data_IF_708563218369
#
_entry.id   IF_708563218369
#
_cell.length_a   1.000
_cell.length_b   1.000
_cell.length_c   1.000
_cell.angle_alpha   90.00
_cell.angle_beta   90.00
_cell.angle_gamma   90.00
#
_symmetry.space_group_name_H-M   'P 1'
#
loop_
_entity.id
_entity.type
_entity.pdbx_description
1 polymer ?
#
# COMPACT_ATOMS: atom_id res chain seq x y z
N UNK A 1 -2.20 9.12 -19.77
CA UNK A 1 -1.00 8.50 -19.12
C UNK A 1 -0.22 9.08 -19.39
N UNK A 2 0.97 8.65 -18.58
CA UNK A 2 2.65 9.56 -18.58
C UNK A 2 3.50 8.68 -19.56
N UNK A 3 3.94 9.17 -20.42
CA UNK A 3 4.89 8.03 -20.66
C UNK A 3 6.27 8.65 -21.17
N UNK A 4 6.59 9.74 -20.78
CA UNK A 4 7.79 10.48 -20.49
C UNK A 4 7.98 10.62 -19.09
N UNK A 5 9.30 10.43 -18.35
CA UNK A 5 9.43 11.11 -17.05
C UNK A 5 9.19 12.46 -16.55
N UNK A 6 8.49 12.67 -16.03
CA UNK A 6 8.21 13.97 -15.50
C UNK A 6 9.56 15.11 -14.80
N UNK A 7 10.03 16.57 -15.18
CA UNK A 7 10.90 16.69 -15.12
C UNK A 7 11.38 17.25 -13.45
N UNK A 8 10.65 16.95 -12.21
CA UNK A 8 11.11 16.95 -11.03
C UNK A 8 9.47 16.50 -10.61
N UNK A 9 10.41 16.08 -8.92
CA UNK A 9 9.49 15.25 -8.18
C UNK A 9 8.25 16.36 -7.96
N UNK A 10 8.28 17.76 -7.63
CA UNK A 10 7.19 18.53 -7.82
C UNK A 10 5.85 18.27 -8.44
N UNK A 11 6.80 17.86 -9.63
CA UNK A 11 5.60 17.42 -11.38
C UNK A 11 5.14 16.63 -11.07
N UNK A 12 5.57 15.36 -10.57
CA UNK A 12 5.13 13.92 -10.26
C UNK A 12 4.38 14.07 -9.08
N UNK A 13 4.16 15.02 -8.02
CA UNK A 13 3.08 15.02 -7.33
C UNK A 13 1.98 15.72 -7.78
N UNK A 14 2.55 17.01 -8.52
CA UNK A 14 0.58 17.80 -9.07
C UNK A 14 0.37 16.89 -10.16
N UNK A 15 0.84 16.28 -10.47
CA UNK A 15 0.28 15.27 -11.63
C UNK A 15 -0.48 14.21 -11.07
N UNK A 16 -0.09 13.26 -9.61
CA UNK A 16 -1.17 12.29 -9.37
C UNK A 16 -1.65 12.87 -8.13
N UNK A 17 -1.52 14.15 -7.47
CA UNK A 17 -2.39 14.53 -6.43
C UNK A 17 -3.96 14.63 -6.95
N UNK A 18 -3.81 14.87 -8.17
CA UNK A 18 -4.55 15.19 -9.05
C UNK A 18 -5.65 13.95 -9.83
N UNK A 19 -4.91 12.95 -10.10
CA UNK A 19 -5.40 11.76 -10.71
C UNK A 19 -6.41 11.25 -9.94
N UNK A 20 -7.53 10.42 -11.03
CA UNK A 20 -8.04 9.16 -10.17
C UNK A 20 -7.14 8.23 -9.57
N UNK A 21 -7.78 7.92 -8.25
CA UNK A 21 -6.93 6.56 -7.79
C UNK A 21 -7.95 5.43 -8.20
N UNK A 22 -7.61 4.46 -8.85
CA UNK A 22 -8.50 3.68 -9.56
C UNK A 22 -8.62 2.46 -8.59
N UNK A 23 -9.45 1.08 -8.22
CA UNK A 23 -9.32 0.78 -7.18
C UNK A 23 -9.65 -0.81 -7.88
N UNK A 24 -9.29 -2.07 -7.13
CA UNK A 24 -9.33 -3.21 -7.58
C UNK A 24 -10.62 -3.68 -7.95
N UNK A 25 -10.78 -4.36 -9.46
CA UNK A 25 -11.99 -5.17 -9.71
C UNK A 25 -12.78 -5.66 -9.03
N UNK A 26 -11.98 -6.53 -7.94
CA UNK A 26 -13.00 -7.23 -6.97
C UNK A 26 -13.61 -6.15 -6.11
N UNK A 27 -13.04 -4.90 -5.70
CA UNK A 27 -13.26 -4.07 -4.48
C UNK A 27 -14.51 -3.30 -5.26
N UNK A 28 -14.43 -2.77 -6.70
CA UNK A 28 -15.59 -2.30 -7.21
C UNK A 28 -17.04 -3.37 -7.08
N UNK A 29 -16.72 -4.27 -7.47
CA UNK A 29 -17.72 -5.58 -7.56
C UNK A 29 -18.45 -5.75 -6.08
N UNK A 30 -17.44 -5.85 -5.02
CA UNK A 30 -17.51 -5.84 -3.79
C UNK A 30 -18.90 -4.68 -3.11
N UNK A 31 -17.85 -3.51 -3.62
CA UNK A 31 -18.54 -2.32 -3.20
C UNK A 31 -19.94 -2.25 -3.67
N UNK A 32 -20.62 -2.64 -4.80
CA UNK A 32 -21.58 -2.97 -5.73
C UNK A 32 -22.74 -3.44 -4.97
N UNK A 33 -22.37 -5.12 -4.65
CA UNK A 33 -22.92 -5.77 -3.70
C UNK A 33 -23.18 -5.46 -2.34
N UNK A 34 -22.11 -4.74 -1.64
CA UNK A 34 -22.47 -3.76 -0.35
C UNK A 34 -23.19 -2.68 -0.48
N UNK A 35 -23.82 -2.32 -1.72
CA UNK A 35 -24.37 -0.93 -1.26
C UNK A 35 -25.93 -1.85 -2.00
N UNK A 36 -26.25 -2.83 -3.24
CA UNK A 36 -27.40 -3.61 -2.93
C UNK A 36 -27.82 -4.08 -1.77
N UNK A 37 -27.09 -4.63 -0.73
CA UNK A 37 -27.42 -5.13 0.64
C UNK A 37 -28.07 -4.46 1.42
N UNK A 38 -27.27 -2.92 1.31
CA UNK A 38 -27.88 -1.23 2.21
C UNK A 38 -29.17 -1.03 2.01
N UNK A 39 -29.13 -0.67 0.70
CA UNK A 39 -30.49 -0.58 -0.20
C UNK A 39 -31.55 -1.00 0.39
N UNK A 40 -31.41 -3.19 0.37
CA UNK A 40 -32.43 -3.94 0.86
C UNK A 40 -32.98 -3.98 2.27
N UNK A 41 -31.56 -3.89 3.18
CA UNK A 41 -31.85 -3.84 4.88
C UNK A 41 -31.63 -2.50 5.65
N UNK A 42 -30.61 -1.56 5.35
CA UNK A 42 -30.53 -0.66 5.79
C UNK A 42 -29.93 -0.62 7.10
N UNK A 43 -29.05 -1.64 7.24
CA UNK A 43 -28.69 -1.71 8.74
C UNK A 43 -26.97 -2.07 8.74
N UNK A 44 -26.23 -1.60 7.32
CA UNK A 44 -24.94 -1.81 7.22
C UNK A 44 -23.84 -0.86 8.32
N UNK A 45 -22.81 -1.45 8.55
CA UNK A 45 -21.93 -0.79 9.39
C UNK A 45 -20.58 -0.44 8.80
N UNK A 46 -19.31 0.40 9.29
CA UNK A 46 -18.69 0.82 8.42
C UNK A 46 -17.64 -0.29 8.71
N UNK A 47 -17.85 -1.06 9.66
CA UNK A 47 -16.64 -2.19 9.99
C UNK A 47 -16.77 -3.00 9.10
N UNK A 48 -18.17 -3.62 9.00
CA UNK A 48 -18.23 -4.61 7.71
C UNK A 48 -17.65 -4.29 6.17
N UNK A 49 -18.29 -2.70 6.52
CA UNK A 49 -17.55 -2.33 4.57
C UNK A 49 -16.23 -2.31 5.02
N UNK A 50 -15.24 -1.70 6.15
CA UNK A 50 -13.56 -1.92 5.97
C UNK A 50 -13.46 -3.09 5.95
N UNK A 51 -14.04 -4.35 6.58
CA UNK A 51 -13.54 -5.55 6.58
C UNK A 51 -13.79 -6.08 5.20
N UNK A 52 -14.35 -6.06 4.54
CA UNK A 52 -14.29 -6.25 3.03
C UNK A 52 -13.04 -5.54 2.09
N UNK A 53 -12.77 -4.60 2.40
CA UNK A 53 -12.06 -3.87 1.19
C UNK A 53 -11.06 -3.54 2.33
N UNK A 54 -10.21 -3.66 3.47
CA UNK A 54 -9.06 -3.97 4.17
C UNK A 54 -7.93 -4.50 3.56
N UNK A 55 -8.04 -4.99 2.56
CA UNK A 55 -6.84 -6.05 2.00
C UNK A 55 -6.71 -5.00 0.46
N UNK A 56 -7.72 -3.89 0.23
CA UNK A 56 -7.20 -3.20 -0.69
C UNK A 56 -6.76 -1.94 -0.78
N UNK A 57 -4.81 -1.83 -1.16
CA UNK A 57 -4.26 -0.72 -0.68
C UNK A 57 -4.64 0.74 -1.56
N UNK A 58 -5.22 0.26 -2.64
CA UNK A 58 -5.78 1.52 -3.42
C UNK A 58 -7.22 1.73 -3.16
N UNK A 59 -8.22 1.26 -2.97
CA UNK A 59 -9.65 1.41 -2.25
C UNK A 59 -9.64 2.26 -0.90
N UNK A 60 -8.31 1.52 -0.18
CA UNK A 60 -8.15 2.25 1.46
C UNK A 60 -7.66 3.70 1.13
N UNK A 61 -6.59 3.66 0.13
CA UNK A 61 -5.67 4.88 0.15
C UNK A 61 -6.78 5.71 -0.70
N UNK A 62 -7.81 6.00 -1.55
CA UNK A 62 -9.10 6.53 -2.00
C UNK A 62 -9.69 7.09 -0.87
N UNK A 63 -10.21 5.93 0.15
CA UNK A 63 -10.90 6.36 0.83
C UNK A 63 -10.23 7.70 1.86
N UNK A 64 -8.95 7.62 2.11
CA UNK A 64 -8.45 8.13 3.46
C UNK A 64 -8.35 8.98 2.82
N UNK A 65 -7.75 9.14 0.96
CA UNK A 65 -7.47 10.93 0.45
C UNK A 65 -8.81 11.64 0.77
N UNK A 66 -9.90 10.74 0.29
CA UNK A 66 -11.54 11.57 0.24
C UNK A 66 -12.04 12.37 1.42
N UNK A 67 -11.30 11.39 2.38
CA UNK A 67 -12.11 11.86 3.76
C UNK A 67 -11.12 12.71 4.81
N UNK A 68 -9.92 12.95 4.17
CA UNK A 68 -9.01 13.68 4.40
C UNK A 68 -8.69 15.04 4.24
N UNK A 69 -9.20 15.38 2.72
CA UNK A 69 -9.58 16.43 1.71
C UNK A 69 -11.20 16.80 2.96
N UNK A 70 -11.72 15.67 2.70
CA UNK A 70 -12.95 16.65 3.91
C UNK A 70 -12.89 16.87 5.15
N UNK A 71 -12.17 16.38 6.07
CA UNK A 71 -11.53 17.29 6.92
C UNK A 71 -11.14 18.36 7.00
N UNK A 72 -10.06 18.54 6.16
CA UNK A 72 -8.93 19.70 5.68
C UNK A 72 -10.24 20.47 5.53
N UNK A 73 -11.29 20.64 4.76
CA UNK A 73 -12.35 21.79 4.54
C UNK A 73 -12.73 22.22 6.34
N UNK A 74 -12.82 21.18 6.91
CA UNK A 74 -14.01 21.15 7.99
C UNK A 74 -12.73 21.84 9.50
N UNK A 75 -11.46 21.88 8.91
CA UNK A 75 -10.36 22.08 9.61
C UNK A 75 -10.37 21.26 11.18
N UNK A 76 -10.48 19.84 10.83
CA UNK A 76 -10.27 18.83 11.72
C UNK A 76 -9.66 17.74 11.20
N UNK A 77 -9.02 17.20 12.22
CA UNK A 77 -7.80 16.21 12.21
C UNK A 77 -8.53 14.77 11.40
N UNK A 78 -7.95 14.18 10.25
CA UNK A 78 -8.58 13.21 9.78
C UNK A 78 -8.40 12.25 10.69
N UNK A 79 -9.06 10.99 10.21
CA UNK A 79 -8.77 9.47 11.22
C UNK A 79 -8.17 9.00 10.40
N UNK A 80 -7.17 8.04 11.51
CA UNK A 80 -6.06 7.23 11.22
C UNK A 80 -6.30 6.12 10.38
N UNK A 81 -7.33 5.49 10.13
CA UNK A 81 -8.04 4.33 9.95
C UNK A 81 -8.53 4.75 8.88
N UNK A 82 -8.61 3.06 8.16
CA UNK A 82 -9.75 2.98 6.82
C UNK A 82 -11.46 2.78 7.50
N UNK A 83 -11.70 2.20 8.88
CA UNK A 83 -12.32 2.03 9.69
C UNK A 83 -13.34 3.81 10.04
N UNK A 84 -12.03 4.32 11.06
CA UNK A 84 -12.16 5.55 11.12
C UNK A 84 -12.55 6.63 10.05
N UNK A 85 -11.85 6.33 8.89
CA UNK A 85 -12.72 7.38 7.90
C UNK A 85 -13.77 6.63 7.60
N UNK A 86 -14.30 5.39 7.59
CA UNK A 86 -15.85 5.31 6.98
C UNK A 86 -16.36 5.39 7.83
N UNK A 87 -16.45 5.86 9.79
CA UNK A 87 -17.23 6.26 10.29
C UNK A 87 -17.33 7.83 10.18
N UNK A 88 -16.73 8.35 10.08
CA UNK A 88 -16.30 9.63 9.97
C UNK A 88 -17.32 9.97 8.34
N UNK A 89 -17.25 9.37 7.46
CA UNK A 89 -17.59 9.61 6.01
C UNK A 89 -19.36 8.95 6.18
N UNK A 90 -20.15 8.24 6.87
CA UNK A 90 -21.13 7.68 7.00
C UNK A 90 -21.11 6.83 6.38
N UNK A 91 -21.76 5.72 6.10
CA UNK A 91 -22.53 4.63 4.83
C UNK A 91 -23.65 5.27 3.59
N UNK A 92 -24.19 5.80 3.58
CA UNK A 92 -24.95 6.47 3.08
C UNK A 92 -23.98 7.30 1.96
N UNK A 93 -23.11 8.39 2.61
CA UNK A 93 -22.19 8.91 1.72
C UNK A 93 -20.99 8.24 1.07
N UNK A 94 -20.27 7.49 1.83
CA UNK A 94 -19.79 6.31 1.56
C UNK A 94 -20.12 5.84 -0.53
N UNK A 95 -21.48 5.13 -0.28
CA UNK A 95 -21.66 4.41 -1.66
C UNK A 95 -22.25 5.76 -2.73
N UNK A 96 -23.05 6.71 -1.99
CA UNK A 96 -22.64 7.95 -3.22
C UNK A 96 -21.70 8.10 -3.68
N UNK A 97 -20.17 8.15 -3.18
CA UNK A 97 -18.81 8.60 -3.46
C UNK A 97 -18.51 7.38 -4.48
N UNK A 98 -18.63 6.55 -3.92
CA UNK A 98 -17.85 5.11 -4.60
C UNK A 98 -18.87 4.28 -5.15
N UNK A 99 -19.92 4.34 -5.89
CA UNK A 99 -20.38 3.64 -6.50
C UNK A 99 -20.46 3.05 -7.56
N UNK A 100 -19.85 3.72 -8.31
CA UNK A 100 -19.41 3.95 -9.52
C UNK A 100 -17.81 4.44 -9.54
N UNK A 101 -17.06 3.36 -9.36
CA UNK A 101 -15.57 4.20 -8.98
C UNK A 101 -14.66 3.55 -10.71
N UNK A 102 -13.50 4.12 -10.79
CA UNK A 102 -13.07 3.70 -11.99
C UNK A 102 -12.35 2.60 -11.50
N UNK A 103 -12.11 1.13 -12.25
CA UNK A 103 -11.35 -0.11 -11.68
C UNK A 103 -10.17 0.16 -12.56
N UNK A 104 -9.40 -0.94 -11.92
CA UNK A 104 -7.93 -0.77 -12.40
C UNK A 104 -8.29 -1.70 -14.43
N UNK A 105 -8.91 -2.08 -13.79
CA UNK A 105 -8.99 -3.36 -15.82
C UNK A 105 -9.65 -2.25 -16.90
N UNK A 106 -10.72 -1.43 -16.24
CA UNK A 106 -10.73 -0.39 -17.27
C UNK A 106 -10.17 0.76 -17.72
N UNK A 107 -9.05 0.92 -16.32
CA UNK A 107 -8.15 2.10 -16.77
C UNK A 107 -6.82 1.76 -17.43
N UNK A 108 -6.73 0.14 -17.47
CA UNK A 108 -5.68 -0.61 -18.34
C UNK A 108 -6.40 -1.39 -18.94
N UNK A 109 -7.07 -1.56 -19.60
CA UNK A 109 -7.74 -2.48 -20.69
C UNK A 109 -7.06 -2.73 -21.87
N UNK A 110 -5.91 -1.87 -22.34
CA UNK A 110 -5.05 -2.16 -23.51
C UNK A 110 -4.00 -2.78 -23.09
N UNK A 111 -3.58 -3.09 -21.91
CA UNK A 111 -2.20 -2.97 -21.01
C UNK A 111 -2.17 -4.22 -19.83
N UNK A 112 -2.34 -5.92 -20.71
CA UNK A 112 -2.25 -6.55 -19.81
C UNK A 112 -0.74 -6.76 -18.51
N UNK A 113 -0.16 -6.68 -19.53
CA UNK A 113 1.25 -6.72 -19.00
C UNK A 113 1.20 -5.85 -17.56
N UNK A 114 1.07 -4.40 -17.68
CA UNK A 114 0.49 -3.20 -16.50
C UNK A 114 -0.21 -4.12 -15.79
N UNK A 115 -1.65 -4.57 -15.66
CA UNK A 115 -2.30 -5.21 -15.11
C UNK A 115 -1.81 -6.25 -13.86
N UNK A 116 -0.68 -6.87 -14.57
CA UNK A 116 -0.05 -7.85 -14.18
C UNK A 116 1.29 -7.61 -12.94
N UNK A 117 1.80 -6.85 -13.73
CA UNK A 117 2.76 -5.58 -12.63
C UNK A 117 2.33 -5.13 -11.71
N UNK A 118 0.95 -4.58 -11.70
CA UNK A 118 0.49 -4.04 -10.47
C UNK A 118 -0.09 -5.02 -9.58
N UNK A 119 -0.54 -6.30 -10.30
CA UNK A 119 -1.25 -7.22 -9.59
C UNK A 119 0.02 -7.77 -8.15
N UNK A 120 1.45 -8.16 -8.90
CA UNK A 120 2.28 -8.38 -8.17
C UNK A 120 2.33 -7.33 -7.04
N UNK A 121 2.52 -5.70 -7.28
CA UNK A 121 2.95 -4.90 -5.87
C UNK A 121 1.42 -4.97 -5.38
N UNK A 122 0.36 -5.18 -5.50
CA UNK A 122 -0.95 -5.43 -4.58
C UNK A 122 -0.70 -6.63 -3.68
N UNK A 123 -0.14 -7.78 -4.44
CA UNK A 123 0.25 -8.77 -3.30
C UNK A 123 0.99 -9.30 -2.53
N UNK A 124 2.26 -7.81 -2.93
CA UNK A 124 3.25 -8.35 -1.67
C UNK A 124 2.79 -7.55 -0.71
N UNK A 125 2.12 -6.34 -1.24
CA UNK A 125 1.54 -5.04 -0.10
C UNK A 125 0.37 -5.96 0.68
N UNK A 126 -0.31 -6.58 0.30
CA UNK A 126 -0.94 -7.14 1.06
C UNK A 126 -0.30 -8.51 1.98
N UNK A 127 0.52 -9.40 1.42
CA UNK A 127 1.58 -9.94 2.48
C UNK A 127 2.43 -9.19 3.53
N UNK A 128 2.93 -7.82 3.05
CA UNK A 128 3.38 -7.02 3.89
C UNK A 128 2.70 -6.27 5.20
N UNK A 129 1.13 -5.77 4.80
CA UNK A 129 0.44 -5.66 5.75
C UNK A 129 0.35 -7.09 6.92
N UNK A 130 -0.03 -8.15 6.53
CA UNK A 130 -0.20 -9.21 7.16
C UNK A 130 1.17 -9.41 7.95
N UNK A 131 2.48 -9.67 7.67
CA UNK A 131 3.45 -9.49 8.35
C UNK A 131 3.19 -8.72 9.65
N UNK A 132 2.59 -7.28 9.15
CA UNK A 132 3.45 -5.98 9.97
C UNK A 132 2.34 -6.42 11.27
N UNK A 133 1.33 -6.82 11.18
CA UNK A 133 -0.25 -7.04 11.85
C UNK A 133 0.46 -7.87 12.62
N UNK A 134 0.84 -9.31 12.25
CA UNK A 134 1.79 -9.91 13.19
C UNK A 134 3.03 -9.81 14.08
N UNK A 135 3.39 -9.04 13.59
CA UNK A 135 4.92 -8.26 14.47
C UNK A 135 4.13 -7.63 15.57
N UNK A 136 3.18 -6.43 14.86
CA UNK A 136 2.10 -5.20 16.45
C UNK A 136 1.86 -6.02 17.39
N UNK A 137 1.19 -6.77 17.12
CA UNK A 137 0.34 -7.99 17.91
C UNK A 137 1.15 -8.62 18.72
N UNK A 138 2.22 -9.39 18.76
CA UNK A 138 3.52 -10.04 19.28
C UNK A 138 4.33 -8.69 20.08
N UNK A 139 4.19 -7.44 19.68
CA UNK A 139 5.08 -6.51 20.27
C UNK A 139 3.85 -5.70 21.62
N UNK A 140 2.49 -5.52 21.24
CA UNK A 140 1.57 -5.41 21.90
C UNK A 140 1.53 -3.86 21.62
N UNK A 141 1.95 -3.47 20.66
CA UNK A 141 1.66 -1.90 19.86
C UNK A 141 -0.04 -1.72 20.15
N UNK A 142 -0.12 -0.45 20.66
CA UNK A 142 -1.41 0.07 20.40
C UNK A 142 -1.98 0.56 19.11
N UNK A 143 -1.32 1.08 18.31
CA UNK A 143 -1.40 1.78 17.03
C UNK A 143 -1.38 0.36 16.10
N UNK A 144 -1.76 -0.79 15.60
CA UNK A 144 -1.59 -2.19 15.43
C UNK A 144 -2.41 -2.02 14.19
N UNK A 145 -3.21 -1.31 14.11
CA UNK A 145 -4.04 -1.03 12.88
C UNK A 145 -3.50 -0.11 11.86
N UNK A 146 -2.86 0.97 12.39
CA UNK A 146 -2.14 1.85 11.71
C UNK A 146 -1.05 1.36 10.53
N UNK A 147 -0.06 0.57 11.58
CA UNK A 147 1.17 0.04 11.09
C UNK A 147 0.50 -0.43 10.20
N UNK A 148 -0.38 -2.06 10.18
CA UNK A 148 -1.00 -2.47 9.20
C UNK A 148 -1.13 -1.82 7.91
N UNK A 149 -1.83 -0.87 8.23
CA UNK A 149 -2.22 0.19 7.00
C UNK A 149 -1.32 0.47 6.26
N UNK A 150 -0.08 1.41 7.57
CA UNK A 150 1.43 2.01 6.92
C UNK A 150 1.82 0.83 5.88
N UNK A 151 1.80 -0.94 6.05
CA UNK A 151 2.53 -1.98 5.59
C UNK A 151 1.93 -2.09 3.92
N UNK A 152 0.46 -2.48 4.25
CA UNK A 152 -0.08 -2.11 2.92
C UNK A 152 -0.34 -1.01 2.11
N UNK A 153 -0.25 0.24 2.70
CA UNK A 153 -0.19 1.07 1.35
C UNK A 153 1.33 1.59 1.46
N UNK A 154 2.60 1.01 1.86
CA UNK A 154 3.24 1.14 1.55
C UNK A 154 3.87 1.39 0.09
N UNK A 155 3.66 0.71 -0.93
CA UNK A 155 4.17 0.72 -2.25
C UNK A 155 2.87 1.59 -3.02
N UNK A 156 2.14 2.16 -2.52
CA UNK A 156 0.86 2.92 -3.21
C UNK A 156 1.06 3.69 -4.24
N UNK A 157 2.12 4.39 -4.26
CA UNK A 157 2.86 5.36 -5.67
C UNK A 157 3.70 4.41 -6.91
N UNK A 158 4.02 2.97 -5.91
CA UNK A 158 4.52 1.88 -7.06
C UNK A 158 3.42 1.52 -7.81
N UNK A 159 2.46 1.70 -7.46
CA UNK A 159 0.92 1.21 -7.98
C UNK A 159 0.22 2.11 -8.66
N UNK A 160 0.07 3.54 -7.97
CA UNK A 160 -0.07 4.63 -8.91
C UNK A 160 0.65 4.67 -10.19
N UNK A 161 2.19 4.73 -10.40
CA UNK A 161 3.08 4.62 -11.50
C UNK A 161 2.61 3.54 -12.12
N UNK A 162 2.13 2.35 -11.69
CA UNK A 162 1.55 1.35 -12.63
C UNK A 162 0.28 2.30 -13.63
N UNK A 163 -0.15 2.56 -12.85
CA UNK A 163 -1.63 3.17 -13.47
C UNK A 163 -1.61 4.10 -14.15
N UNK A 164 -0.90 5.04 -14.02
CA UNK A 164 -0.39 6.56 -14.88
C UNK A 164 0.50 6.32 -15.64
N UNK A 165 1.35 5.74 -15.24
CA UNK A 165 2.86 5.67 -16.19
C UNK A 165 3.24 4.43 -16.52
N UNK A 166 2.88 3.47 -16.87
CA UNK A 166 2.88 2.00 -17.10
C UNK A 166 3.68 1.62 -18.17
N UNK A 167 4.10 2.51 -19.17
CA UNK A 167 4.88 2.31 -20.33
C UNK A 167 6.63 2.78 -19.40
N UNK A 168 6.66 3.58 -18.39
CA UNK A 168 7.99 3.96 -17.47
C UNK A 168 8.31 2.57 -16.86
N UNK A 169 6.90 1.92 -16.16
CA UNK A 169 7.20 0.71 -15.26
C UNK A 169 7.57 -0.56 -15.84
N UNK A 170 6.35 -0.83 -17.07
CA UNK A 170 7.51 -2.22 -18.40
C UNK A 170 8.75 -1.68 -18.67
N UNK A 171 9.34 -0.77 -18.76
CA UNK A 171 10.56 -0.58 -18.90
C UNK A 171 11.30 -1.01 -17.75
N UNK A 172 11.35 -0.25 -16.48
CA UNK A 172 12.27 -0.62 -15.60
C UNK A 172 11.87 -2.68 -15.17
N UNK A 173 11.13 -3.01 -15.60
CA UNK A 173 10.98 -4.55 -15.22
C UNK A 173 11.23 -5.39 -16.35
N UNK A 174 11.61 -4.60 -17.71
CA UNK A 174 12.11 -5.22 -19.13
C UNK A 174 13.83 -4.92 -18.25
N UNK A 175 14.55 -3.75 -18.12
CA UNK A 175 15.71 -3.28 -17.95
C UNK A 175 15.85 -4.70 -16.46
N UNK A 176 15.52 -4.87 -15.29
CA UNK A 176 15.45 -5.68 -14.39
C UNK A 176 15.42 -7.04 -14.47
N UNK A 177 14.54 -7.42 -15.67
CA UNK A 177 14.45 -8.66 -16.32
C UNK A 177 15.99 -8.94 -17.18
N UNK A 178 16.34 -8.28 -18.13
CA UNK A 178 17.65 -8.16 -18.68
C UNK A 178 18.70 -8.36 -18.05
N UNK A 179 18.77 -7.77 -16.92
CA UNK A 179 19.96 -8.02 -16.29
C UNK A 179 19.84 -7.90 -14.82
N UNK A 180 20.00 -9.03 -14.34
CA UNK A 180 19.82 -9.04 -12.71
C UNK A 180 20.71 -9.06 -11.66
N UNK A 181 21.77 -8.05 -12.17
CA UNK A 181 22.94 -7.02 -11.29
C UNK A 181 22.75 -6.25 -10.78
N UNK A 182 21.39 -5.62 -11.81
CA UNK A 182 20.88 -4.47 -11.52
C UNK A 182 19.98 -4.13 -10.14
N UNK A 183 19.96 -2.99 -9.33
CA UNK A 183 19.58 -2.87 -8.05
C UNK A 183 17.85 -2.39 -8.25
N UNK A 184 16.61 -2.75 -8.53
CA UNK A 184 16.10 -1.92 -8.49
C UNK A 184 15.58 -0.36 -8.11
N UNK A 185 16.16 0.07 -7.21
CA UNK A 185 16.04 1.46 -6.74
C UNK A 185 16.87 2.06 -7.73
N UNK A 186 17.99 1.40 -8.26
CA UNK A 186 18.54 2.43 -9.41
C UNK A 186 18.17 2.70 -10.44
N UNK A 187 17.73 1.60 -11.08
CA UNK A 187 17.01 1.41 -12.35
C UNK A 187 15.70 2.67 -12.03
N UNK A 188 14.71 2.47 -11.12
CA UNK A 188 13.54 3.13 -11.27
C UNK A 188 14.32 5.10 -10.89
N UNK A 189 15.12 4.78 -10.32
CA UNK A 189 15.73 6.59 -10.09
C UNK A 189 16.33 6.77 -11.65
N UNK A 190 17.10 6.35 -12.56
CA UNK A 190 16.95 6.17 -13.73
C UNK A 190 16.37 6.83 -14.73
N UNK A 191 15.20 5.78 -14.77
CA UNK A 191 13.87 5.90 -15.33
C UNK A 191 13.10 6.82 -15.31
N UNK A 192 12.83 7.16 -13.61
CA UNK A 192 11.57 7.89 -13.74
C UNK A 192 12.51 9.10 -13.09
N UNK A 193 13.89 9.50 -12.68
CA UNK A 193 14.26 10.95 -12.32
C UNK A 193 13.88 11.06 -11.09
N UNK A 194 13.38 10.19 -10.08
CA UNK A 194 13.17 10.81 -8.81
C UNK A 194 13.21 9.27 -7.92
N UNK A 195 13.10 9.28 -7.02
CA UNK A 195 12.85 7.95 -5.75
C UNK A 195 11.33 7.72 -5.58
N UNK A 196 10.64 6.84 -6.09
CA UNK A 196 9.46 6.64 -5.58
C UNK A 196 8.99 6.82 -3.97
N UNK A 197 9.78 6.30 -3.36
CA UNK A 197 9.91 6.84 -1.42
C UNK A 197 9.44 7.99 -0.98
N UNK A 198 10.32 8.95 -2.08
CA UNK A 198 10.57 10.47 -1.92
C UNK A 198 8.84 10.77 -2.25
N UNK A 199 8.36 10.45 -3.35
CA UNK A 199 6.57 10.60 -4.21
C UNK A 199 5.76 10.13 -2.90
N UNK A 200 6.09 8.76 -2.58
CA UNK A 200 4.67 8.67 -2.10
C UNK A 200 4.97 9.57 -0.19
N UNK A 201 6.13 10.00 0.07
CA UNK A 201 6.03 10.67 1.27
C UNK A 201 5.57 12.32 0.84
N UNK A 202 6.18 12.99 -0.60
CA UNK A 202 5.43 13.82 -0.43
C UNK A 202 3.76 14.26 -1.13
N UNK A 203 3.03 12.64 -1.44
CA UNK A 203 1.80 12.97 -2.04
C UNK A 203 1.21 12.47 -0.69
N UNK A 204 1.40 12.10 0.15
CA UNK A 204 0.94 11.66 1.63
C UNK A 204 0.74 13.21 2.45
N UNK A 205 1.75 13.83 2.05
CA UNK A 205 1.63 15.44 2.76
C UNK A 205 0.83 16.38 1.84
N UNK A 206 0.79 16.06 0.81
CA UNK A 206 0.29 16.93 -0.43
C UNK A 206 -1.50 16.75 -0.15
N UNK A 207 -2.03 15.30 0.28
CA UNK A 207 -3.38 14.67 0.53
C UNK A 207 -3.99 15.18 1.97
N UNK A 208 -2.72 15.25 2.89
CA UNK A 208 -2.96 15.69 4.41
C UNK A 208 -3.28 14.25 4.66
N UNK A 209 -2.99 13.26 4.75
CA UNK A 209 -3.45 12.13 5.63
C UNK A 209 -2.40 12.10 6.66
N UNK A 210 -3.16 11.02 7.60
CA UNK A 210 -3.44 11.05 9.17
C UNK A 210 -1.51 11.13 9.73
N UNK A 211 -1.17 12.13 10.31
CA UNK A 211 0.52 12.26 10.75
C UNK A 211 1.08 10.49 10.92
N UNK A 212 0.42 9.89 11.88
CA UNK A 212 0.66 9.01 12.43
C UNK A 212 0.84 7.59 11.28
N UNK A 213 -0.08 7.86 9.96
CA UNK A 213 0.48 6.81 8.93
C UNK A 213 1.63 7.68 8.36
N UNK A 214 1.97 8.92 7.81
CA UNK A 214 2.56 9.61 6.94
C UNK A 214 4.18 9.02 8.34
N UNK A 215 4.36 9.32 9.50
CA UNK A 215 5.09 8.77 10.18
C UNK A 215 5.89 7.44 10.08
N UNK A 216 4.36 5.99 10.01
CA UNK A 216 4.38 4.74 10.03
C UNK A 216 5.51 4.21 8.66
N UNK A 217 5.23 5.48 7.43
CA UNK A 217 5.79 5.63 6.35
C UNK A 217 7.17 5.61 6.17
N UNK A 218 7.84 6.33 7.01
CA UNK A 218 8.75 7.12 6.69
C UNK A 218 9.85 6.48 7.05
N UNK A 219 10.73 5.61 6.21
CA UNK A 219 11.74 4.68 6.11
C UNK A 219 13.08 5.67 6.94
N UNK A 220 13.32 6.84 6.79
CA UNK A 220 14.17 7.68 7.22
C UNK A 220 14.14 7.79 8.94
N UNK A 221 12.76 7.44 9.51
CA UNK A 221 12.82 7.40 10.74
C UNK A 221 12.90 5.84 11.46
N UNK A 222 14.03 5.30 10.91
CA UNK A 222 13.94 3.43 11.24
C UNK A 222 14.34 3.02 12.07
N UNK A 223 14.94 4.29 13.35
CA UNK A 223 15.32 4.01 14.65
C UNK A 223 13.72 3.62 15.78
N UNK A 224 12.58 4.38 14.71
CA UNK A 224 10.78 3.94 15.57
C UNK A 224 10.53 2.52 15.77
N UNK A 225 9.73 2.02 16.62
CA UNK A 225 9.88 0.79 16.31
C UNK A 225 8.47 0.42 15.78
N UNK A 226 7.77 1.41 15.19
CA UNK A 226 6.61 0.93 14.21
C UNK A 226 7.27 1.07 12.76
N UNK A 227 7.84 1.60 12.64
CA UNK A 227 8.52 2.14 11.11
C UNK A 227 9.76 1.15 10.96
N UNK A 228 10.06 0.66 11.73
CA UNK A 228 11.13 -0.55 11.95
C UNK A 228 10.06 -1.93 11.32
N UNK A 229 8.59 -1.94 11.90
CA UNK A 229 8.03 -3.15 11.88
C UNK A 229 7.45 -2.81 10.41
N UNK A 230 6.85 -1.55 9.77
CA UNK A 230 6.88 -1.65 8.70
C UNK A 230 8.16 -2.16 7.55
N UNK A 231 8.61 -1.35 7.45
CA UNK A 231 10.17 -1.64 6.73
C UNK A 231 10.13 -3.12 6.71
N UNK A 232 10.43 -3.88 7.66
CA UNK A 232 11.19 -5.62 7.66
C UNK A 232 10.03 -6.23 7.06
N UNK A 233 8.63 -5.59 7.28
CA UNK A 233 7.35 -6.62 6.66
C UNK A 233 7.08 -6.28 5.18
N UNK A 234 7.70 -5.00 4.58
CA UNK A 234 7.94 -4.75 3.38
C UNK A 234 9.34 -5.75 2.79
N UNK A 235 10.12 -5.26 3.36
CA UNK A 235 11.11 -6.45 3.16
C UNK A 235 11.25 -7.59 2.74
N UNK A 236 10.40 -8.41 3.68
CA UNK A 236 10.54 -9.75 4.14
C UNK A 236 9.50 -9.94 3.13
N UNK A 237 7.85 -9.28 2.75
CA UNK A 237 6.99 -9.69 1.64
C UNK A 237 7.69 -9.73 0.10
N UNK A 238 8.83 -8.63 -0.16
CA UNK A 238 9.63 -8.40 -1.53
C UNK A 238 10.47 -9.63 -1.48
N UNK A 239 11.34 -9.78 -0.36
CA UNK A 239 12.27 -11.22 -0.53
C UNK A 239 11.37 -12.66 -0.72
N UNK A 240 10.17 -12.57 0.08
CA UNK A 240 9.55 -14.10 -0.60
C UNK A 240 8.60 -14.13 -1.78
N UNK A 241 8.41 -13.19 -2.52
CA UNK A 241 7.28 -12.94 -3.69
C UNK A 241 7.39 -13.99 -3.77
N UNK A 242 8.67 -14.56 -4.63
CA UNK A 242 8.77 -15.79 -5.71
C UNK A 242 8.77 -17.10 -4.94
N UNK A 243 8.43 -17.01 -3.45
CA UNK A 243 8.28 -18.34 -2.87
C UNK A 243 9.60 -18.77 -2.10
N UNK A 244 9.51 -19.13 -0.81
CA UNK A 244 10.42 -19.83 -0.05
C UNK A 244 11.55 -20.27 0.06
N UNK A 245 11.74 -20.95 -0.92
CA UNK A 245 13.00 -21.88 -1.94
C UNK A 245 13.85 -21.24 -2.74
N UNK A 246 13.04 -19.86 -3.31
CA UNK A 246 13.75 -18.92 -3.92
C UNK A 246 14.89 -18.89 -3.26
N UNK A 247 16.46 -18.79 -4.27
CA UNK A 247 17.37 -18.05 -3.65
C UNK A 247 18.03 -16.91 -3.37
N UNK A 248 17.37 -15.98 -3.47
CA UNK A 248 17.30 -14.38 -2.86
C UNK A 248 16.65 -14.75 -1.70
N UNK A 249 15.73 -15.00 -1.80
CA UNK A 249 14.58 -15.38 -0.07
C UNK A 249 15.66 -16.22 0.79
N UNK A 250 16.25 -17.20 0.60
CA UNK A 250 16.91 -17.94 1.50
C UNK A 250 18.03 -17.17 1.86
N UNK A 251 18.97 -16.40 1.34
CA UNK A 251 19.91 -15.70 1.14
C UNK A 251 19.90 -15.00 1.88
N UNK A 252 18.59 -13.99 1.89
CA UNK A 252 18.19 -12.80 2.55
C UNK A 252 17.98 -13.25 4.21
N UNK A 253 16.86 -14.17 4.38
CA UNK A 253 16.21 -14.98 5.39
C UNK A 253 17.07 -14.86 6.51
N UNK A 254 18.03 -15.17 6.96
CA UNK A 254 18.82 -15.32 7.99
C UNK A 254 18.91 -13.82 8.84
N UNK A 255 19.56 -12.97 7.97
CA UNK A 255 19.31 -11.22 8.04
C UNK A 255 17.77 -10.87 8.58
N UNK A 256 16.83 -11.14 7.88
CA UNK A 256 15.53 -10.88 7.91
C UNK A 256 15.31 -11.39 9.51
N UNK A 257 15.41 -12.75 9.63
CA UNK A 257 15.39 -13.17 11.09
C UNK A 257 15.39 -12.80 12.35
N UNK A 258 17.31 -12.25 11.88
CA UNK A 258 17.77 -11.32 13.00
C UNK A 258 16.91 -10.41 13.31
N UNK A 259 17.02 -9.63 12.40
CA UNK A 259 16.30 -7.81 12.38
C UNK A 259 15.21 -8.23 13.61
N UNK A 260 13.96 -8.94 12.63
CA UNK A 260 12.23 -9.15 13.44
C UNK A 260 13.23 -9.60 15.06
N UNK A 261 13.92 -10.61 15.02
CA UNK A 261 14.43 -10.73 16.46
C UNK A 261 14.49 -9.86 17.16
N UNK A 262 15.58 -9.01 16.65
CA UNK A 262 15.83 -7.37 17.50
C UNK A 262 14.00 -6.21 17.41
N UNK A 263 13.74 -6.36 16.46
CA UNK A 263 12.18 -6.08 17.28
C UNK A 263 11.70 -6.55 17.55
N UNK A 264 10.97 -7.83 18.21
CA UNK A 264 9.99 -8.20 18.82
C UNK A 264 10.87 -8.80 20.10
N UNK A 265 12.29 -8.70 20.55
CA UNK A 265 13.23 -9.47 21.10
C UNK A 265 12.71 -10.45 21.57
N UNK A 266 13.15 -11.69 20.53
CA UNK A 266 13.35 -12.69 20.22
C UNK A 266 14.18 -13.56 19.50
N UNK A 267 14.57 -14.67 19.79
CA UNK A 267 15.73 -15.12 19.28
C UNK A 267 15.54 -15.40 17.54
N UNK A 268 16.55 -15.56 16.89
CA UNK A 268 16.39 -15.61 15.36
C UNK A 268 15.63 -16.53 14.79
N UNK A 269 15.90 -17.89 15.43
CA UNK A 269 15.12 -19.04 15.43
C UNK A 269 13.38 -18.60 15.59
N UNK A 270 13.41 -18.30 16.73
CA UNK A 270 11.89 -18.12 16.80
C UNK A 270 11.23 -16.78 16.11
N UNK A 271 12.51 -16.10 15.54
CA UNK A 271 11.74 -15.24 14.69
C UNK A 271 11.27 -15.50 12.99
N UNK A 272 12.53 -16.58 13.17
CA UNK A 272 12.17 -17.13 11.82
C UNK A 272 11.30 -18.43 11.33
N UNK A 273 11.01 -18.81 12.74
CA UNK A 273 9.97 -19.89 12.80
C UNK A 273 8.02 -18.72 12.37
N UNK A 274 8.15 -17.62 13.11
CA UNK A 274 7.21 -16.59 13.20
C UNK A 274 6.91 -16.05 11.77
N UNK A 275 8.09 -15.99 11.61
CA UNK A 275 7.76 -15.21 10.03
C UNK A 275 6.91 -16.07 9.21
N UNK A 276 7.83 -17.55 8.94
CA UNK A 276 6.63 -18.57 8.40
C UNK A 276 5.67 -19.07 9.07
N UNK A 277 5.20 -19.05 9.87
CA UNK A 277 3.67 -19.07 10.50
C UNK A 277 2.93 -18.03 10.04
N UNK A 278 3.41 -17.13 9.72
CA UNK A 278 2.53 -15.88 9.30
C UNK A 278 2.06 -15.93 7.93
N UNK A 279 2.89 -16.69 7.04
CA UNK A 279 2.69 -16.65 5.64
C UNK A 279 1.86 -18.44 4.96
N UNK A 280 1.79 -19.16 5.94
CA UNK A 280 1.03 -20.36 5.92
C UNK A 280 -0.03 -20.22 5.44
#
# INVERSE_FOLDING_TARGET
>A
MIQQPLPTLAAWVEAFANADIPILSESASEIALLSEIEEARGNMDAHTIAESLENDPLTTLRVLVHVSRYCTRLSVEPPETLVGALVMLGVGPFFSVFSEPLDVETALAHRPEAIEGLAQVVQRSRRAAHFALGFALKRQDQDVVVIQEAALLHAFAEMLLWCHASSLMLEITHRLKTDHTLRSAAVQQEVLGIRIDDLAQELMRRWQLPDLLIHCSDERLANDPKVRNVTLSVRIARHTQHGWDDPHCLAALPDDARDVGQLLNIAPEAAHRLIRGLDA
#
